data_IF_961108904704
#
_entry.id   IF_961108904704
#
_cell.length_a   1.000
_cell.length_b   1.000
_cell.length_c   1.000
_cell.angle_alpha   90.00
_cell.angle_beta   90.00
_cell.angle_gamma   90.00
#
_symmetry.space_group_name_H-M   'P 1'
#
loop_
_entity.id
_entity.type
_entity.pdbx_description
1 polymer ?
#
# COMPACT_ATOMS: atom_id res chain seq x y z
N UNK A 1 -18.63 6.75 39.58
CA UNK A 1 -19.11 6.58 38.08
C UNK A 1 -20.10 5.49 37.72
N UNK A 2 -20.81 5.86 37.22
CA UNK A 2 -21.95 5.16 36.62
C UNK A 2 -22.20 3.78 35.99
N UNK A 3 -22.33 2.68 35.96
CA UNK A 3 -22.77 2.03 35.46
C UNK A 3 -23.37 1.80 33.71
N UNK A 4 -21.94 1.93 32.89
CA UNK A 4 -22.39 1.87 31.28
C UNK A 4 -22.69 0.22 30.98
N UNK A 5 -23.56 0.36 30.41
CA UNK A 5 -23.68 -1.42 29.51
C UNK A 5 -23.34 -0.86 27.99
N UNK A 6 -22.50 -1.28 27.42
CA UNK A 6 -22.36 -1.39 25.90
C UNK A 6 -22.30 -2.76 25.76
N UNK A 7 -23.38 -2.77 24.08
CA UNK A 7 -23.50 -4.30 23.61
C UNK A 7 -22.36 -4.21 22.62
N UNK A 8 -22.27 -5.55 22.54
CA UNK A 8 -20.71 -6.30 21.87
C UNK A 8 -21.14 -7.73 21.49
N UNK A 9 -20.21 -8.18 20.22
CA UNK A 9 -20.18 -9.02 19.62
C UNK A 9 -19.70 -10.20 20.95
N UNK A 10 -19.63 -11.67 21.26
CA UNK A 10 -19.37 -12.42 22.32
C UNK A 10 -17.76 -12.76 21.96
N UNK A 11 -17.49 -12.75 20.57
CA UNK A 11 -16.61 -13.48 20.40
C UNK A 11 -15.66 -12.27 19.94
N UNK A 12 -15.67 -11.21 20.02
CA UNK A 12 -15.18 -10.16 19.88
C UNK A 12 -14.37 -9.78 21.37
N UNK A 13 -15.28 -9.80 22.06
CA UNK A 13 -14.73 -9.37 23.82
C UNK A 13 -14.69 -10.80 23.98
N UNK A 14 -14.35 -11.81 24.11
CA UNK A 14 -13.33 -12.86 24.38
C UNK A 14 -11.97 -12.64 23.90
N UNK A 15 -11.96 -12.42 22.29
CA UNK A 15 -10.48 -12.14 21.70
C UNK A 15 -9.71 -10.90 21.78
N UNK A 16 -11.11 -9.65 22.35
CA UNK A 16 -9.85 -8.80 23.30
C UNK A 16 -9.35 -9.05 24.74
N UNK A 17 -10.16 -9.57 25.32
CA UNK A 17 -9.86 -10.24 26.70
C UNK A 17 -8.52 -11.28 27.02
N UNK A 18 -8.25 -12.13 25.45
CA UNK A 18 -7.08 -12.25 25.52
C UNK A 18 -6.15 -12.03 24.76
N UNK A 19 -6.20 -10.77 24.04
CA UNK A 19 -5.11 -9.83 23.41
C UNK A 19 -4.25 -9.31 24.94
N UNK A 20 -5.57 -8.80 25.79
CA UNK A 20 -4.97 -7.91 27.19
C UNK A 20 -4.40 -8.88 27.84
N UNK A 21 -5.13 -10.31 27.91
CA UNK A 21 -3.74 -10.72 29.11
C UNK A 21 -1.93 -11.11 28.52
N UNK A 22 -2.06 -11.62 27.07
CA UNK A 22 -1.13 -11.46 26.81
C UNK A 22 -0.40 -10.11 26.79
N UNK A 23 -0.67 -9.01 26.97
CA UNK A 23 -0.11 -7.65 27.12
C UNK A 23 -0.11 -7.12 28.63
N UNK A 24 -0.70 -7.75 29.30
CA UNK A 24 -0.88 -7.45 31.09
C UNK A 24 -1.86 -6.35 31.25
N UNK A 25 -2.89 -6.42 30.00
CA UNK A 25 -4.07 -5.43 30.35
C UNK A 25 -5.25 -5.72 31.31
N UNK A 26 -5.69 -4.57 31.75
CA UNK A 26 -6.86 -5.26 32.58
C UNK A 26 -8.27 -4.63 30.93
N UNK A 27 -9.26 -5.52 31.44
CA UNK A 27 -10.49 -5.61 30.72
C UNK A 27 -10.87 -3.88 30.20
N UNK A 28 -10.77 -3.14 31.85
CA UNK A 28 -11.27 -2.12 31.90
C UNK A 28 -10.28 -0.96 30.90
N UNK A 29 -9.10 -0.85 31.08
CA UNK A 29 -8.06 -0.56 30.45
C UNK A 29 -8.02 -0.38 28.94
N UNK A 30 -8.25 -1.67 28.11
CA UNK A 30 -8.03 -1.76 26.69
C UNK A 30 -9.66 -1.27 26.21
N UNK A 31 -11.02 -1.65 26.77
CA UNK A 31 -11.95 -1.25 26.15
C UNK A 31 -11.94 0.22 26.15
N UNK A 32 -11.60 0.95 27.70
CA UNK A 32 -10.92 2.68 27.52
C UNK A 32 -10.66 3.02 26.43
N UNK A 33 -9.29 2.17 26.25
CA UNK A 33 -8.40 3.10 24.77
C UNK A 33 -9.09 2.36 23.57
N UNK A 34 -10.17 1.00 23.16
CA UNK A 34 -10.21 1.32 22.35
C UNK A 34 -11.93 1.73 21.89
N UNK A 35 -12.59 2.30 23.13
CA UNK A 35 -13.70 3.69 22.31
C UNK A 35 -12.70 4.65 22.33
N UNK A 36 -11.91 5.32 23.33
CA UNK A 36 -11.34 6.30 23.06
C UNK A 36 -11.04 6.39 21.16
N UNK A 37 -9.71 5.34 20.80
CA UNK A 37 -9.52 5.22 19.54
C UNK A 37 -10.49 5.32 18.48
N UNK A 38 -11.68 4.71 18.80
CA UNK A 38 -12.79 4.70 17.98
C UNK A 38 -13.20 6.38 18.01
N UNK A 39 -13.66 6.59 18.76
CA UNK A 39 -14.59 8.25 18.89
C UNK A 39 -13.45 9.10 18.06
N UNK A 40 -12.02 9.10 18.55
CA UNK A 40 -11.13 9.88 17.76
C UNK A 40 -10.99 9.49 16.23
N UNK A 41 -10.94 8.20 15.63
CA UNK A 41 -11.33 8.08 14.17
C UNK A 41 -12.57 8.53 13.93
N UNK A 42 -13.88 8.51 14.52
CA UNK A 42 -15.21 8.89 13.90
C UNK A 42 -15.10 10.22 13.69
N UNK A 43 -14.41 11.25 14.43
CA UNK A 43 -14.21 12.56 14.69
C UNK A 43 -13.50 13.00 13.37
N UNK A 44 -12.17 12.44 13.10
CA UNK A 44 -11.17 12.59 12.04
C UNK A 44 -11.09 12.12 10.46
N UNK A 45 -12.05 11.42 10.78
CA UNK A 45 -12.63 10.26 9.78
C UNK A 45 -13.92 9.07 9.38
N UNK A 46 -13.22 7.65 9.08
CA UNK A 46 -14.37 6.95 9.21
C UNK A 46 -13.58 5.80 10.10
N UNK A 47 -14.66 5.08 10.78
CA UNK A 47 -14.42 3.58 11.52
C UNK A 47 -13.06 2.80 10.66
N UNK A 48 -13.16 2.81 9.62
CA UNK A 48 -12.38 2.04 8.71
C UNK A 48 -10.92 2.63 8.60
N UNK A 49 -10.47 3.67 8.84
CA UNK A 49 -9.31 4.33 9.34
C UNK A 49 -8.34 3.92 9.87
N UNK A 50 -8.80 3.34 11.12
CA UNK A 50 -8.13 2.70 11.84
C UNK A 50 -7.85 1.55 11.85
N UNK A 51 -8.43 0.38 10.86
CA UNK A 51 -8.08 -0.79 10.41
C UNK A 51 -6.97 -0.35 9.16
N UNK A 52 -7.36 0.52 8.17
CA UNK A 52 -6.32 0.94 7.38
C UNK A 52 -4.97 1.37 8.15
N UNK A 53 -5.02 2.21 9.19
CA UNK A 53 -3.82 2.55 9.77
C UNK A 53 -2.92 2.00 10.18
N UNK A 54 -3.54 0.71 11.27
CA UNK A 54 -2.82 -0.37 11.30
C UNK A 54 -2.31 -1.18 10.37
N UNK A 55 -2.66 -1.66 9.50
CA UNK A 55 -2.36 -2.04 8.19
C UNK A 55 -0.99 -1.64 7.74
N UNK A 56 -1.30 -0.36 7.67
CA UNK A 56 -0.26 0.59 6.77
C UNK A 56 0.82 0.80 8.07
N UNK A 57 0.57 0.76 9.05
CA UNK A 57 1.93 0.54 10.52
C UNK A 57 2.63 -0.60 10.43
N UNK A 58 1.99 -1.81 9.63
CA UNK A 58 3.01 -2.59 9.79
C UNK A 58 3.94 -2.71 8.73
N UNK A 59 3.02 -1.91 7.57
CA UNK A 59 4.01 -1.81 6.19
C UNK A 59 5.39 -1.23 6.47
N UNK A 60 4.69 -0.22 7.37
CA UNK A 60 5.81 1.41 7.39
C UNK A 60 7.23 0.46 8.25
N UNK A 61 6.65 -0.40 9.58
CA UNK A 61 7.77 -0.75 10.49
C UNK A 61 8.05 -2.10 9.75
N UNK A 62 7.64 -3.02 8.87
CA UNK A 62 8.33 -4.09 8.11
C UNK A 62 9.21 -3.50 6.89
N UNK A 63 9.04 -2.44 6.62
CA UNK A 63 10.27 -1.46 5.42
C UNK A 63 11.21 -0.29 5.78
N UNK A 64 11.35 -0.40 7.44
CA UNK A 64 11.68 0.72 7.91
C UNK A 64 11.44 2.28 7.06
N UNK A 65 10.34 2.55 6.91
CA UNK A 65 9.84 3.27 5.56
C UNK A 65 9.67 5.01 6.58
N UNK A 66 10.15 6.12 5.84
CA UNK A 66 10.60 7.53 6.99
C UNK A 66 9.37 8.48 5.71
N UNK A 67 8.36 8.43 6.22
CA UNK A 67 7.23 9.33 6.03
C UNK A 67 7.93 11.04 5.74
N UNK A 68 8.14 11.48 4.45
CA UNK A 68 8.36 12.90 3.97
C UNK A 68 6.93 13.02 3.03
N UNK A 69 7.19 14.20 2.86
CA UNK A 69 6.28 14.94 2.08
C UNK A 69 6.49 14.62 0.44
N UNK A 70 4.98 14.56 -0.30
CA UNK A 70 5.35 14.31 -1.74
C UNK A 70 6.19 15.21 -1.97
N UNK A 71 6.25 16.69 -1.92
CA UNK A 71 6.92 17.61 -2.81
C UNK A 71 8.65 17.56 -2.33
N UNK A 72 9.07 16.96 -0.90
CA UNK A 72 10.42 16.71 -0.46
C UNK A 72 11.00 15.56 -1.40
N UNK A 73 9.87 14.50 -1.92
CA UNK A 73 10.57 13.31 -2.33
C UNK A 73 10.87 13.92 -3.99
N UNK A 74 9.34 14.34 -4.43
CA UNK A 74 9.84 15.03 -5.64
C UNK A 74 10.83 16.11 -6.16
N UNK A 75 11.73 16.47 -5.35
CA UNK A 75 12.11 17.53 -5.67
C UNK A 75 13.79 16.91 -5.42
N UNK A 76 14.38 15.89 -4.78
CA UNK A 76 15.33 14.81 -4.31
C UNK A 76 15.11 14.19 -5.50
N UNK A 77 14.06 13.61 -6.39
CA UNK A 77 14.32 12.55 -7.22
C UNK A 77 14.61 13.53 -8.03
N UNK A 78 14.30 14.75 -8.66
CA UNK A 78 14.56 15.35 -9.48
C UNK A 78 15.73 15.97 -10.02
N UNK A 79 16.38 16.26 -8.08
CA UNK A 79 17.41 16.70 -8.67
C UNK A 79 18.47 16.01 -8.96
N UNK A 80 18.29 14.64 -8.53
CA UNK A 80 19.26 13.39 -8.78
C UNK A 80 19.16 12.70 -10.30
N UNK A 81 17.76 13.09 -10.58
CA UNK A 81 17.58 12.53 -12.13
C UNK A 81 18.32 13.19 -13.46
N UNK A 82 18.23 14.53 -12.73
CA UNK A 82 19.45 15.58 -13.58
C UNK A 82 20.42 15.53 -13.84
N UNK A 83 21.38 14.77 -12.61
CA UNK A 83 22.39 14.64 -11.99
C UNK A 83 22.68 13.20 -13.15
N UNK A 84 22.06 12.16 -12.80
CA UNK A 84 22.48 10.66 -13.34
C UNK A 84 20.71 10.01 -13.15
N UNK A 85 20.60 10.04 -13.97
CA UNK A 85 19.20 9.42 -14.35
C UNK A 85 19.16 7.62 -14.43
N UNK A 86 20.28 7.10 -14.78
CA UNK A 86 20.60 5.94 -14.79
C UNK A 86 20.90 5.27 -13.88
N UNK A 87 21.34 5.96 -12.66
CA UNK A 87 21.36 5.83 -11.13
C UNK A 87 20.01 5.49 -10.18
N UNK A 88 19.48 6.92 -10.45
CA UNK A 88 18.02 6.76 -10.13
C UNK A 88 17.28 5.80 -10.93
N UNK A 89 17.35 5.56 -11.77
CA UNK A 89 16.93 4.22 -12.16
C UNK A 89 16.80 2.49 -11.21
N UNK A 90 18.29 2.67 -11.42
CA UNK A 90 18.59 1.39 -10.26
C UNK A 90 18.03 1.07 -8.78
N UNK A 91 18.20 2.56 -8.64
CA UNK A 91 17.70 2.50 -6.91
C UNK A 91 16.16 2.18 -7.13
N UNK A 92 15.07 3.17 -7.81
CA UNK A 92 14.06 2.57 -8.21
C UNK A 92 13.51 1.33 -8.36
N UNK A 93 14.34 0.86 -9.64
CA UNK A 93 14.75 -0.94 -9.48
C UNK A 93 14.60 -1.81 -8.45
N UNK A 94 15.33 -1.51 -7.63
CA UNK A 94 16.26 -1.45 -6.19
C UNK A 94 14.95 -1.70 -4.72
N UNK A 95 14.02 -0.56 -5.25
CA UNK A 95 13.18 -0.56 -4.32
C UNK A 95 11.56 -1.64 -4.76
N UNK A 96 11.52 -1.24 -5.60
CA UNK A 96 10.68 -2.13 -6.41
C UNK A 96 11.05 -3.87 -5.88
N UNK A 97 11.95 -4.15 -6.59
CA UNK A 97 12.29 -5.33 -5.82
C UNK A 97 12.07 -5.99 -4.40
N UNK A 98 12.69 -4.81 -3.47
CA UNK A 98 12.10 -4.62 -2.06
C UNK A 98 10.87 -5.56 -1.75
N UNK A 99 9.98 -4.10 -2.62
CA UNK A 99 8.83 -4.32 -2.09
C UNK A 99 8.14 -5.39 -2.55
N UNK A 100 8.71 -5.81 -3.82
CA UNK A 100 8.03 -7.11 -3.81
C UNK A 100 8.28 -8.32 -3.23
N UNK A 101 9.32 -8.50 -2.34
CA UNK A 101 10.11 -9.61 -1.51
C UNK A 101 9.26 -9.38 -0.31
N UNK A 102 8.83 -8.05 0.25
CA UNK A 102 8.20 -7.91 1.38
C UNK A 102 6.39 -8.55 1.22
N UNK A 103 6.24 -8.33 -0.17
CA UNK A 103 4.32 -8.55 -0.44
C UNK A 103 4.64 -9.84 -0.76
N UNK A 104 5.89 -10.60 -1.07
CA UNK A 104 5.58 -12.17 -1.01
C UNK A 104 5.54 -12.74 -0.24
N UNK A 105 5.81 -12.37 1.37
CA UNK A 105 5.67 -12.82 1.99
C UNK A 105 4.25 -12.69 2.99
N UNK A 106 3.90 -12.04 2.35
CA UNK A 106 2.25 -11.94 2.41
C UNK A 106 1.31 -12.70 1.79
N UNK A 107 1.46 -12.21 0.56
CA UNK A 107 0.40 -12.49 -0.75
C UNK A 107 1.05 -13.18 -1.71
N UNK A 108 0.25 -14.10 -3.04
CA UNK A 108 1.24 -15.10 -3.62
C UNK A 108 0.08 -14.25 -4.97
N UNK A 109 -0.73 -13.87 -5.35
CA UNK A 109 -0.81 -13.34 -6.25
C UNK A 109 -1.47 -11.67 -6.78
N UNK A 110 -1.43 -11.18 -7.90
CA UNK A 110 -1.48 -9.62 -8.49
C UNK A 110 -2.67 -9.27 -7.32
N UNK A 111 -4.11 -10.25 -7.49
CA UNK A 111 -5.69 -9.95 -6.63
C UNK A 111 -5.37 -9.16 -5.15
N UNK A 112 -4.64 -10.39 -4.57
CA UNK A 112 -4.10 -10.20 -3.19
C UNK A 112 -3.29 -8.74 -2.67
N UNK A 113 -2.64 -8.09 -3.58
CA UNK A 113 -2.16 -6.84 -3.70
C UNK A 113 -2.65 -6.07 -3.86
N UNK A 114 -3.92 -5.72 -4.61
CA UNK A 114 -4.72 -5.16 -5.35
C UNK A 114 -5.95 -5.09 -3.70
N UNK A 115 -5.88 -6.13 -3.06
CA UNK A 115 -7.00 -6.12 -1.73
C UNK A 115 -5.78 -5.88 -0.59
N UNK A 116 -4.59 -5.50 -0.85
CA UNK A 116 -3.91 -4.94 0.12
C UNK A 116 -3.88 -3.35 0.10
N UNK A 117 -3.53 -3.07 -1.20
CA UNK A 117 -3.82 -1.93 -1.66
C UNK A 117 -4.91 -1.07 -1.50
N UNK A 118 -6.23 -1.88 -1.32
CA UNK A 118 -7.64 -1.11 -1.17
C UNK A 118 -7.70 -0.78 0.50
N UNK A 119 -7.28 -1.79 0.89
CA UNK A 119 -6.95 -1.54 2.71
C UNK A 119 -6.31 -0.33 2.85
N UNK A 120 -5.59 0.07 2.35
CA UNK A 120 -4.41 1.33 2.74
C UNK A 120 -4.59 2.55 1.63
N UNK A 121 -5.55 2.18 0.51
CA UNK A 121 -5.84 3.13 -0.54
C UNK A 121 -5.90 5.08 0.21
N UNK A 122 -7.00 4.89 1.35
CA UNK A 122 -8.10 6.17 1.93
C UNK A 122 -6.10 7.19 2.58
N UNK A 123 -4.56 5.97 2.89
CA UNK A 123 -3.67 6.77 3.65
C UNK A 123 -2.77 7.47 2.23
N UNK A 124 -2.63 6.79 1.21
CA UNK A 124 -1.77 6.47 0.55
C UNK A 124 -1.99 7.59 -0.84
N UNK A 125 -1.04 8.35 -1.06
CA UNK A 125 -1.21 9.89 -2.16
C UNK A 125 -1.51 8.97 -3.38
N UNK A 126 -1.70 7.94 -3.68
CA UNK A 126 -1.97 7.56 -4.99
C UNK A 126 -3.29 7.36 -4.72
N UNK A 127 -4.43 8.06 -5.94
CA UNK A 127 -5.77 8.40 -6.13
C UNK A 127 -6.37 7.11 -6.40
N UNK A 128 -5.94 6.15 -7.79
CA UNK A 128 -6.80 4.97 -8.23
C UNK A 128 -5.94 4.64 -8.83
N UNK A 129 -6.10 3.23 -8.69
CA UNK A 129 -5.20 1.84 -9.63
C UNK A 129 -6.74 1.08 -10.36
N UNK A 130 -6.62 1.32 -11.72
CA UNK A 130 -7.32 0.52 -12.44
C UNK A 130 -6.73 -0.36 -12.96
N UNK A 131 -7.33 -1.98 -13.32
CA UNK A 131 -7.15 -3.02 -14.13
C UNK A 131 -8.23 -3.09 -14.98
N UNK A 132 -8.32 -3.78 -16.20
CA UNK A 132 -8.79 -3.84 -17.07
C UNK A 132 -7.92 -5.03 -17.79
N UNK A 133 -8.93 -6.30 -17.87
CA UNK A 133 -8.08 -7.33 -18.80
C UNK A 133 -9.29 -7.03 -19.80
N UNK A 134 -8.68 -7.64 -21.17
CA UNK A 134 -8.74 -7.68 -22.24
C UNK A 134 -8.40 -8.49 -22.99
N UNK A 135 -8.64 -9.50 -24.55
CA UNK A 135 -8.35 -10.63 -25.65
C UNK A 135 -6.93 -10.36 -25.52
N UNK A 136 -5.83 -9.59 -25.48
CA UNK A 136 -4.37 -8.78 -25.60
C UNK A 136 -3.90 -8.37 -24.52
N UNK A 137 -4.52 -8.68 -23.64
CA UNK A 137 -3.72 -8.56 -21.59
C UNK A 137 -4.34 -8.26 -20.43
N UNK A 138 -2.95 -7.49 -19.69
CA UNK A 138 -3.69 -6.88 -18.84
C UNK A 138 -3.40 -5.25 -18.35
N UNK A 139 -4.37 -4.27 -18.76
CA UNK A 139 -4.20 -2.98 -18.75
C UNK A 139 -4.32 -2.29 -17.29
N UNK A 140 -2.83 -2.05 -16.61
CA UNK A 140 -3.29 -1.37 -15.35
C UNK A 140 -3.28 0.38 -15.62
N UNK A 141 -3.91 0.90 -15.17
CA UNK A 141 -3.88 2.14 -14.69
C UNK A 141 -3.35 3.18 -13.60
N UNK A 142 -2.67 3.29 -13.36
CA UNK A 142 -2.10 4.23 -11.63
C UNK A 142 -2.00 5.73 -11.75
N UNK A 143 -3.08 6.21 -10.67
CA UNK A 143 -3.38 7.78 -11.22
C UNK A 143 -2.93 8.42 -9.80
N UNK A 144 -2.01 9.74 -9.37
CA UNK A 144 -1.50 9.93 -8.64
C UNK A 144 -0.75 9.28 -7.70
N UNK A 145 0.58 9.03 -8.31
CA UNK A 145 2.04 8.23 -8.21
C UNK A 145 3.08 9.61 -8.76
N UNK A 146 2.72 10.61 -8.04
CA UNK A 146 3.64 11.33 -8.60
C UNK A 146 3.27 12.89 -9.38
N UNK A 147 4.23 13.95 -9.50
CA UNK A 147 4.03 14.95 -10.41
C UNK A 147 4.23 15.56 -11.25
N UNK A 148 5.75 15.35 -10.90
CA UNK A 148 7.03 15.37 -11.93
C UNK A 148 6.99 14.08 -13.41
N UNK A 149 7.55 14.54 -13.96
CA UNK A 149 7.96 13.04 -15.04
C UNK A 149 8.79 12.29 -13.80
N UNK A 150 10.08 12.97 -13.66
CA UNK A 150 10.93 12.02 -12.90
C UNK A 150 10.66 10.80 -12.13
N UNK A 151 9.50 11.44 -10.82
CA UNK A 151 9.22 10.53 -9.64
C UNK A 151 7.98 9.75 -10.62
N UNK A 152 7.23 10.51 -11.08
CA UNK A 152 6.09 9.56 -12.00
C UNK A 152 6.69 8.45 -12.53
N UNK A 153 7.98 8.02 -13.78
CA UNK A 153 9.33 7.16 -14.48
C UNK A 153 9.66 6.57 -13.22
N UNK A 154 9.84 7.05 -11.96
CA UNK A 154 10.53 6.58 -11.26
C UNK A 154 9.85 5.34 -10.73
N UNK A 155 8.27 6.16 -9.86
CA UNK A 155 6.81 5.12 -9.28
C UNK A 155 6.50 3.73 -10.58
N UNK A 156 6.80 4.40 -11.82
CA UNK A 156 6.32 3.53 -13.26
C UNK A 156 7.77 1.77 -13.09
N UNK A 157 9.16 2.42 -12.79
CA UNK A 157 10.11 1.37 -12.32
C UNK A 157 9.83 0.20 -11.41
N UNK A 158 9.74 1.31 -10.00
CA UNK A 158 9.54 0.25 -9.11
C UNK A 158 8.07 -0.35 -9.36
N UNK A 159 6.55 -0.17 -9.51
CA UNK A 159 5.82 -1.36 -10.06
C UNK A 159 6.06 -2.04 -10.97
N UNK A 160 6.27 -1.25 -12.08
CA UNK A 160 6.86 -2.70 -13.16
C UNK A 160 7.43 -3.88 -12.27
N UNK A 161 9.16 -3.30 -12.05
CA UNK A 161 9.44 -4.61 -10.75
C UNK A 161 8.92 -5.10 -10.20
N UNK A 162 7.89 -4.73 -8.89
CA UNK A 162 7.00 -5.59 -8.33
C UNK A 162 5.95 -6.30 -9.65
N UNK A 163 5.77 -6.00 -10.51
CA UNK A 163 4.83 -6.75 -11.12
C UNK A 163 5.70 -7.99 -12.25
N UNK A 164 7.07 -7.79 -12.55
CA UNK A 164 7.90 -9.15 -13.03
C UNK A 164 8.25 -9.57 -11.99
N UNK A 165 8.40 -9.46 -10.56
CA UNK A 165 8.74 -10.17 -9.38
C UNK A 165 7.65 -11.07 -9.44
N UNK A 166 6.20 -10.69 -9.14
CA UNK A 166 5.12 -11.69 -9.77
C UNK A 166 5.23 -12.14 -10.88
N UNK A 167 6.11 -12.76 -11.54
CA UNK A 167 6.39 -13.21 -13.21
C UNK A 167 5.13 -12.84 -14.56
N UNK A 168 4.51 -11.44 -13.76
CA UNK A 168 4.44 -10.57 -15.00
C UNK A 168 5.31 -10.14 -16.12
N UNK A 169 4.85 -10.42 -16.96
CA UNK A 169 5.47 -9.93 -18.34
C UNK A 169 5.22 -8.60 -18.98
N UNK A 170 5.52 -7.64 -18.10
CA UNK A 170 5.11 -5.70 -18.77
C UNK A 170 6.03 -5.70 -19.97
N UNK A 171 4.70 -5.58 -21.10
CA UNK A 171 5.60 -5.30 -22.71
C UNK A 171 5.46 -3.70 -22.95
N UNK A 172 5.09 -2.91 -22.74
CA UNK A 172 4.77 -1.24 -22.78
C UNK A 172 4.72 -0.63 -21.21
N UNK A 173 4.83 0.20 -20.61
CA UNK A 173 4.72 0.89 -20.00
C UNK A 173 5.05 2.32 -20.65
N UNK A 174 4.00 3.70 -20.08
CA UNK A 174 3.73 5.30 -20.38
C UNK A 174 3.71 5.82 -18.74
N UNK A 175 4.47 6.58 -18.53
CA UNK A 175 4.50 7.50 -17.59
C UNK A 175 4.76 8.84 -17.87
N UNK A 176 3.30 9.91 -17.59
CA UNK A 176 3.39 11.34 -18.01
C UNK A 176 3.13 12.15 -16.20
N UNK A 177 3.06 13.11 -16.69
CA UNK A 177 3.35 14.26 -15.64
C UNK A 177 1.80 13.91 -15.13
N UNK A 178 1.75 14.86 -13.72
CA UNK A 178 0.66 14.26 -13.15
C UNK A 178 0.34 13.18 -12.45
N UNK A 179 1.15 11.92 -12.23
CA UNK A 179 1.23 10.54 -11.61
C UNK A 179 0.38 9.69 -12.78
N UNK A 180 0.62 9.75 -14.18
CA UNK A 180 -0.31 9.17 -14.51
C UNK A 180 0.67 8.04 -15.17
N UNK A 181 0.57 6.45 -14.72
CA UNK A 181 1.11 5.65 -15.36
C UNK A 181 -0.02 4.16 -15.91
N UNK A 182 0.45 3.74 -17.48
CA UNK A 182 -0.30 2.89 -18.18
C UNK A 182 0.56 1.69 -18.49
N UNK A 183 0.51 0.67 -17.51
CA UNK A 183 1.22 -1.10 -18.20
C UNK A 183 0.00 -1.44 -19.11
N UNK A 184 1.01 -2.48 -19.89
CA UNK A 184 0.03 -2.98 -21.17
C UNK A 184 1.20 -4.71 -20.60
N UNK A 185 0.31 -5.60 -19.97
CA UNK A 185 1.04 -6.34 -19.61
C UNK A 185 0.29 -7.48 -20.53
N UNK A 186 1.11 -8.81 -20.67
CA UNK A 186 0.90 -9.47 -21.92
C UNK A 186 0.28 -10.83 -20.67
N UNK A 187 -0.78 -11.90 -20.98
CA UNK A 187 -1.44 -12.82 -20.76
C UNK A 187 -0.38 -13.97 -20.80
N UNK A 188 0.43 -14.46 -20.09
CA UNK A 188 1.30 -15.81 -20.19
C UNK A 188 0.41 -16.46 -20.40
N UNK A 189 0.36 -17.28 -21.69
CA UNK A 189 -0.29 -18.63 -21.94
C UNK A 189 0.16 -19.44 -21.28
N UNK A 190 -0.56 -20.40 -20.17
CA UNK A 190 -0.47 -21.17 -19.38
C UNK A 190 0.24 -22.60 -20.59
N UNK A 191 2.00 -22.40 -19.65
CA UNK A 191 2.82 -23.59 -20.10
C UNK A 191 1.79 -24.72 -20.12
N UNK A 192 1.46 -25.43 -21.06
CA UNK A 192 1.01 -27.10 -20.81
C UNK A 192 2.30 -27.71 -20.18
N UNK A 193 2.00 -28.30 -19.17
CA UNK A 193 2.63 -29.19 -18.74
C UNK A 193 4.04 -30.27 -19.25
#
# INVERSE_FOLDING_TARGET
MGRINIAADEKLVKELEQEAKKKGYTMYAVTNLAIQAMVEALREGNAETLLSLIEYYKIVKDLELIPVTTWYLENLIRIAYEHDSNRVTEICESAGIQLASYLKTKVTGLNDIINIYDKIRTILPVKDVFLKQDEDGIVIRITGSGFGLESTTCASVIFRKILEEYGFRVNQVSATPGGIIVYKIALLSAKEP
#
